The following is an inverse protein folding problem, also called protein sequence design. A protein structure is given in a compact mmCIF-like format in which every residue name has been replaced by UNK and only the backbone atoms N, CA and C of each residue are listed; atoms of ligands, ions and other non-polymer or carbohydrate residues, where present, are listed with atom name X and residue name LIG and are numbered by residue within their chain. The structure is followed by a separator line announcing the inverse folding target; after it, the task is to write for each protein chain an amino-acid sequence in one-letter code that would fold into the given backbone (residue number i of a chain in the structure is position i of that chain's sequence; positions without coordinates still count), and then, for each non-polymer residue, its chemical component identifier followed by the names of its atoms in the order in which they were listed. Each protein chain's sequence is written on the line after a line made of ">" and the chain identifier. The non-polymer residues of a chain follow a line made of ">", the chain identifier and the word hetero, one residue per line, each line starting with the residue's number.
data_IF_159495214535
#
_entry.id   IF_159495214535
#
_cell.length_a   1.000
_cell.length_b   1.000
_cell.length_c   1.000
_cell.angle_alpha   90.00
_cell.angle_beta   90.00
_cell.angle_gamma   90.00
#
_symmetry.space_group_name_H-M   'P 1'
#
loop_
_entity.id
_entity.type
_entity.pdbx_description
1 polymer ?
#
# COMPACT_ATOMS: atom_id res chain seq x y z
N UNK A 1 -9.13 -47.94 -4.58
CA UNK A 1 -10.53 -47.88 -3.93
C UNK A 1 -10.28 -46.53 -2.99
N UNK A 2 -10.26 -44.91 -3.49
CA UNK A 2 -9.97 -43.65 -2.60
C UNK A 2 -11.17 -43.61 -1.15
N UNK A 3 -10.73 -43.64 -0.18
CA UNK A 3 -11.54 -42.76 0.76
C UNK A 3 -12.50 -42.17 0.65
N UNK A 4 -13.41 -42.08 1.16
CA UNK A 4 -14.55 -40.81 1.05
C UNK A 4 -13.92 -39.72 1.82
N UNK A 5 -13.75 -38.52 1.17
CA UNK A 5 -13.03 -37.31 1.24
C UNK A 5 -14.26 -36.62 2.23
N UNK A 6 -14.35 -36.51 3.80
CA UNK A 6 -15.15 -35.97 4.71
C UNK A 6 -15.04 -34.42 4.44
N UNK A 7 -16.36 -33.83 4.28
CA UNK A 7 -16.15 -32.28 4.26
C UNK A 7 -16.47 -31.60 5.55
N UNK A 8 -15.75 -30.30 6.04
CA UNK A 8 -16.25 -29.59 7.20
C UNK A 8 -17.38 -29.50 7.21
N UNK A 9 -18.63 -29.46 8.66
CA UNK A 9 -19.86 -29.01 8.26
C UNK A 9 -19.84 -27.63 7.80
N UNK A 10 -19.11 -26.71 8.06
CA UNK A 10 -19.17 -25.18 7.84
C UNK A 10 -18.99 -25.17 6.72
N UNK A 11 -17.86 -26.06 5.94
CA UNK A 11 -18.27 -25.78 4.76
C UNK A 11 -19.20 -26.64 3.64
N UNK A 12 -19.86 -27.45 4.07
CA UNK A 12 -21.25 -28.08 3.78
C UNK A 12 -22.27 -27.20 3.41
N UNK A 13 -22.50 -26.25 4.56
CA UNK A 13 -23.49 -25.11 5.13
C UNK A 13 -23.42 -23.59 3.88
N UNK A 14 -21.65 -23.38 3.74
CA UNK A 14 -21.25 -22.56 2.65
C UNK A 14 -21.76 -23.17 1.19
N UNK A 15 -21.87 -24.78 1.10
CA UNK A 15 -21.90 -24.75 -0.93
C UNK A 15 -23.71 -24.75 -0.31
N UNK A 16 -24.56 -25.39 0.47
CA UNK A 16 -25.38 -25.48 0.24
C UNK A 16 -25.98 -23.81 0.03
N UNK A 17 -26.02 -22.74 1.00
CA UNK A 17 -26.03 -21.65 1.03
C UNK A 17 -25.92 -21.31 -0.55
N UNK A 18 -24.63 -21.57 -0.95
CA UNK A 18 -24.20 -20.85 -2.20
C UNK A 18 -25.06 -21.47 -3.41
N UNK A 19 -25.28 -22.61 -3.15
CA UNK A 19 -25.87 -23.25 -4.69
C UNK A 19 -27.36 -23.15 -4.50
N UNK A 20 -28.04 -22.64 -3.19
CA UNK A 20 -29.67 -22.02 -3.01
C UNK A 20 -29.78 -20.98 -3.77
N UNK A 21 -28.66 -20.01 -3.54
CA UNK A 21 -28.84 -18.53 -3.76
C UNK A 21 -28.57 -18.21 -5.53
N UNK A 22 -27.84 -19.53 -5.96
CA UNK A 22 -27.64 -19.62 -7.41
C UNK A 22 -29.02 -20.29 -8.00
N UNK A 23 -30.14 -20.84 -7.52
CA UNK A 23 -30.62 -21.58 -7.89
C UNK A 23 -30.45 -23.09 -8.66
N UNK A 24 -29.16 -23.50 -8.18
CA UNK A 24 -28.16 -24.60 -8.40
C UNK A 24 -28.49 -26.01 -7.80
N UNK A 25 -28.57 -27.48 -8.02
CA UNK A 25 -28.39 -27.70 -7.12
C UNK A 25 -26.28 -27.76 -6.56
N UNK A 26 -26.65 -28.80 -5.33
CA UNK A 26 -25.07 -28.64 -5.02
C UNK A 26 -24.05 -29.08 -5.92
N UNK A 27 -23.99 -30.76 -6.59
CA UNK A 27 -23.75 -30.79 -7.59
C UNK A 27 -23.05 -29.93 -8.82
N UNK A 28 -23.86 -29.05 -9.06
CA UNK A 28 -23.48 -28.29 -10.45
C UNK A 28 -22.95 -26.91 -9.51
N UNK A 29 -23.11 -26.65 -8.79
CA UNK A 29 -23.24 -25.22 -7.86
C UNK A 29 -21.05 -25.52 -7.93
N UNK A 30 -20.82 -26.84 -7.05
CA UNK A 30 -19.24 -27.34 -7.03
C UNK A 30 -18.29 -27.41 -8.35
N UNK A 31 -19.44 -27.74 -9.42
CA UNK A 31 -18.73 -27.82 -11.29
C UNK A 31 -18.57 -26.39 -11.70
N UNK A 32 -19.63 -25.46 -10.90
CA UNK A 32 -19.52 -24.02 -11.42
C UNK A 32 -18.14 -23.15 -10.45
N UNK A 33 -18.30 -23.57 -9.41
CA UNK A 33 -16.70 -23.42 -8.76
C UNK A 33 -15.76 -24.22 -8.82
N UNK A 34 -15.35 -25.44 -9.36
CA UNK A 34 -14.39 -25.86 -10.51
C UNK A 34 -14.18 -24.94 -11.68
N UNK A 35 -15.53 -24.87 -11.90
CA UNK A 35 -14.79 -24.47 -13.75
C UNK A 35 -14.39 -22.52 -13.06
N UNK A 36 -14.61 -21.74 -12.43
CA UNK A 36 -14.59 -20.73 -12.31
C UNK A 36 -13.27 -20.64 -11.71
N UNK A 37 -12.37 -21.81 -10.90
CA UNK A 37 -11.39 -21.48 -10.38
C UNK A 37 -10.26 -22.05 -11.64
N UNK A 38 -10.66 -23.23 -12.47
CA UNK A 38 -9.95 -23.93 -13.15
C UNK A 38 -9.81 -22.59 -14.78
N UNK A 39 -10.69 -21.60 -14.76
CA UNK A 39 -11.09 -20.58 -15.63
C UNK A 39 -9.92 -19.18 -14.86
N UNK A 40 -9.99 -19.13 -13.84
CA UNK A 40 -8.71 -18.50 -13.10
C UNK A 40 -7.58 -19.01 -13.06
N UNK A 41 -6.98 -19.90 -12.88
CA UNK A 41 -5.90 -20.98 -13.29
C UNK A 41 -5.15 -21.04 -14.57
N UNK A 42 -6.19 -21.10 -15.64
CA UNK A 42 -6.06 -21.02 -17.04
C UNK A 42 -6.08 -19.35 -17.08
N UNK A 43 -6.66 -18.37 -16.79
CA UNK A 43 -5.89 -17.46 -16.99
C UNK A 43 -4.50 -17.27 -16.73
N UNK A 44 -4.53 -17.65 -15.43
CA UNK A 44 -2.93 -17.09 -14.83
C UNK A 44 -2.02 -17.84 -15.56
N UNK A 45 -2.35 -18.92 -16.41
CA UNK A 45 -1.16 -20.06 -17.11
C UNK A 45 -1.00 -18.95 -18.84
N UNK A 46 -2.16 -18.00 -19.24
CA UNK A 46 -1.68 -17.18 -20.58
C UNK A 46 -1.15 -15.83 -19.90
N UNK A 47 -1.15 -15.17 -18.46
CA UNK A 47 0.11 -14.12 -18.00
C UNK A 47 1.33 -14.67 -18.27
N UNK A 48 1.90 -15.67 -18.32
CA UNK A 48 3.97 -16.29 -18.38
C UNK A 48 3.72 -15.30 -19.60
N UNK A 49 3.70 -14.71 -20.79
CA UNK A 49 3.85 -13.97 -21.61
C UNK A 49 3.73 -12.52 -21.28
N UNK A 50 3.20 -11.79 -20.39
CA UNK A 50 3.34 -10.17 -20.34
C UNK A 50 3.32 -9.69 -18.79
N UNK A 51 4.20 -10.32 -17.84
CA UNK A 51 4.43 -9.84 -16.80
C UNK A 51 5.97 -8.80 -17.24
N UNK A 52 6.72 -9.10 -18.00
CA UNK A 52 7.63 -7.61 -17.88
C UNK A 52 6.96 -6.43 -18.45
N UNK A 53 6.03 -6.78 -19.73
CA UNK A 53 5.33 -5.52 -19.89
C UNK A 53 4.13 -4.54 -19.73
N UNK A 54 3.44 -5.39 -18.40
CA UNK A 54 2.58 -4.64 -17.61
C UNK A 54 3.11 -3.39 -16.83
N UNK A 55 4.77 -3.43 -16.20
CA UNK A 55 5.03 -2.63 -15.83
C UNK A 55 5.99 -1.27 -16.09
N UNK A 56 6.81 -1.93 -17.77
CA UNK A 56 7.28 -1.05 -18.08
C UNK A 56 6.52 0.22 -18.75
N UNK A 57 5.57 0.70 -19.01
CA UNK A 57 5.10 2.36 -19.49
C UNK A 57 5.45 3.16 -17.93
N UNK A 58 5.55 2.18 -16.65
CA UNK A 58 6.18 3.43 -15.55
C UNK A 58 7.73 3.60 -15.23
N UNK A 59 8.34 2.50 -15.85
CA UNK A 59 9.91 2.23 -15.64
C UNK A 59 10.48 3.77 -16.14
N UNK A 60 11.40 4.46 -15.34
CA UNK A 60 11.88 5.54 -15.88
C UNK A 60 12.71 5.81 -17.08
N UNK A 61 12.98 4.59 -17.35
CA UNK A 61 13.94 4.90 -19.15
C UNK A 61 12.76 5.01 -20.06
N UNK A 62 11.31 5.05 -19.69
CA UNK A 62 9.92 4.87 -20.33
C UNK A 62 9.09 6.25 -20.36
N UNK A 63 9.43 7.20 -19.49
CA UNK A 63 9.07 8.17 -18.86
C UNK A 63 9.69 9.88 -18.79
N UNK A 64 9.11 10.53 -19.79
CA UNK A 64 9.79 11.64 -20.50
C UNK A 64 10.07 12.71 -19.02
N UNK A 65 11.28 12.66 -18.71
CA UNK A 65 11.55 14.02 -17.54
C UNK A 65 11.08 15.10 -17.67
N UNK A 66 11.21 15.60 -19.29
CA UNK A 66 10.28 17.13 -19.70
C UNK A 66 9.65 17.54 -18.69
N UNK A 67 8.76 16.56 -19.03
CA UNK A 67 7.40 16.56 -18.87
C UNK A 67 7.32 17.26 -17.21
N UNK A 68 7.96 17.25 -16.04
CA UNK A 68 7.98 17.08 -14.80
C UNK A 68 8.72 18.57 -14.89
N UNK A 69 8.74 19.67 -15.91
CA UNK A 69 8.71 21.10 -16.14
C UNK A 69 7.65 21.93 -14.78
N UNK A 70 6.35 21.40 -15.40
CA UNK A 70 5.17 22.38 -14.24
C UNK A 70 5.04 22.03 -12.90
N UNK A 71 5.77 22.23 -11.72
CA UNK A 71 5.46 22.19 -10.10
C UNK A 71 4.19 22.52 -9.28
N UNK A 72 3.51 22.43 -8.78
CA UNK A 72 3.35 23.76 -7.92
C UNK A 72 3.89 23.53 -6.58
N UNK A 73 3.47 24.29 -5.64
CA UNK A 73 4.23 24.64 -4.18
C UNK A 73 3.04 23.39 -3.16
N UNK A 74 3.68 22.81 -2.86
CA UNK A 74 3.17 21.85 -1.71
C UNK A 74 2.96 22.20 -0.73
N UNK A 75 1.81 22.03 0.28
CA UNK A 75 1.70 22.17 1.69
C UNK A 75 1.74 20.61 2.16
N UNK A 76 2.75 20.84 3.30
CA UNK A 76 3.06 19.33 3.83
C UNK A 76 1.97 19.60 4.95
N UNK A 77 1.38 18.22 5.27
CA UNK A 77 0.62 18.40 6.94
C UNK A 77 1.02 18.42 7.97
N UNK A 78 0.82 19.47 8.54
CA UNK A 78 1.89 19.99 9.87
C UNK A 78 0.75 19.67 10.77
N UNK A 79 -0.64 19.67 10.56
CA UNK A 79 -1.49 20.02 11.80
C UNK A 79 -1.81 18.43 12.78
N UNK A 80 -1.89 16.82 11.64
CA UNK A 80 -1.93 16.03 12.11
C UNK A 80 -1.11 15.09 11.98
N UNK A 81 -0.81 13.64 12.73
CA UNK A 81 -0.40 12.62 12.05
C UNK A 81 -0.95 12.03 10.89
N UNK A 82 -0.33 11.06 10.04
CA UNK A 82 -0.32 10.83 8.74
C UNK A 82 -1.76 9.71 8.88
N UNK A 83 -3.34 9.84 8.66
CA UNK A 83 -3.86 8.69 8.56
C UNK A 83 -3.91 7.61 9.06
N UNK A 84 -4.56 6.32 9.36
CA UNK A 84 -4.07 4.66 9.46
C UNK A 84 -4.30 4.63 8.37
N UNK A 85 -4.79 4.95 7.06
CA UNK A 85 -5.33 4.38 5.96
C UNK A 85 -3.80 4.28 4.94
N UNK A 86 -3.16 5.15 4.58
CA UNK A 86 -2.10 5.24 4.07
C UNK A 86 -0.58 4.18 5.40
N UNK A 87 -0.85 3.00 4.65
CA UNK A 87 -0.17 2.28 5.45
C UNK A 87 0.74 1.40 5.21
N UNK A 88 1.18 1.50 3.73
CA UNK A 88 2.53 1.17 2.70
C UNK A 88 2.36 2.62 1.75
N UNK A 89 3.61 2.64 1.55
CA UNK A 89 4.34 3.37 0.76
C UNK A 89 4.64 3.34 -0.62
N UNK A 90 4.91 1.92 -1.34
CA UNK A 90 4.92 1.18 -2.31
C UNK A 90 3.94 1.68 -3.36
N UNK A 91 2.47 1.78 -3.09
CA UNK A 91 1.24 2.57 -3.35
C UNK A 91 1.49 3.58 -3.97
N UNK A 92 1.74 4.36 -3.01
CA UNK A 92 2.14 6.02 -3.23
C UNK A 92 3.56 6.13 -4.72
N UNK A 93 4.08 5.23 -4.69
CA UNK A 93 5.33 5.42 -5.47
C UNK A 93 4.86 4.73 -6.93
N UNK A 94 4.11 3.85 -6.99
CA UNK A 94 3.58 3.14 -8.34
C UNK A 94 2.24 4.58 -8.81
N UNK A 95 1.36 5.08 -7.83
CA UNK A 95 0.77 6.07 -8.31
C UNK A 95 0.86 7.27 -8.75
N UNK A 96 2.69 7.67 -7.97
CA UNK A 96 2.76 8.86 -8.88
C UNK A 96 3.45 8.72 -10.14
N UNK A 97 4.25 7.14 -10.15
CA UNK A 97 5.01 6.80 -12.04
C UNK A 97 3.38 6.79 -13.00
N UNK A 98 2.19 6.17 -12.16
CA UNK A 98 1.28 6.23 -13.09
C UNK A 98 0.50 7.52 -13.55
N UNK A 99 0.67 8.61 -12.51
CA UNK A 99 0.44 9.86 -12.81
C UNK A 99 1.28 10.54 -13.74
N UNK A 100 2.50 10.22 -13.82
CA UNK A 100 3.60 10.91 -14.91
C UNK A 100 3.38 10.18 -16.07
N UNK A 101 2.91 8.80 -16.66
CA UNK A 101 2.56 8.37 -17.56
C UNK A 101 1.21 9.20 -18.12
N UNK A 102 0.55 9.33 -17.73
CA UNK A 102 -0.59 10.49 -18.40
C UNK A 102 -0.34 11.91 -18.55
N UNK A 103 1.06 12.55 -18.07
CA UNK A 103 1.33 14.02 -18.30
C UNK A 103 1.16 14.36 -19.97
N UNK A 104 0.44 15.22 -20.19
CA UNK A 104 0.46 15.54 -21.57
C UNK A 104 1.50 16.03 -22.20
N UNK A 105 2.12 16.93 -23.30
CA UNK A 105 3.22 17.01 -24.37
C UNK A 105 3.40 18.35 -23.33
N UNK A 106 2.50 19.18 -22.71
CA UNK A 106 3.04 20.51 -21.82
C UNK A 106 3.43 20.42 -20.46
N UNK A 107 3.51 18.66 -20.43
CA UNK A 107 3.61 18.71 -18.76
C UNK A 107 2.24 18.99 -18.08
N UNK A 108 0.94 18.86 -18.32
CA UNK A 108 0.21 18.79 -17.55
C UNK A 108 -0.49 17.83 -17.34
N UNK A 109 -0.60 17.52 -15.90
CA UNK A 109 -1.12 16.45 -15.44
C UNK A 109 -2.65 16.13 -15.77
N UNK A 110 -3.14 14.93 -15.13
CA UNK A 110 -4.02 14.17 -15.80
C UNK A 110 -5.61 14.67 -14.90
N UNK A 111 -6.66 14.70 -15.31
CA UNK A 111 -7.93 15.12 -14.06
C UNK A 111 -8.20 14.23 -13.37
N UNK A 112 -9.12 14.12 -12.10
CA UNK A 112 -9.34 12.74 -11.62
C UNK A 112 -9.93 11.58 -12.34
N UNK A 113 -10.81 12.06 -13.27
CA UNK A 113 -12.03 11.42 -14.21
C UNK A 113 -11.07 10.44 -15.09
N UNK A 114 -9.91 11.66 -15.89
CA UNK A 114 -9.13 10.66 -16.36
C UNK A 114 -8.05 9.77 -16.15
N UNK A 115 -7.98 9.99 -14.54
CA UNK A 115 -6.69 8.93 -13.42
C UNK A 115 -7.81 7.55 -13.87
N UNK A 116 -8.90 7.75 -13.16
CA UNK A 116 -10.10 6.83 -12.97
C UNK A 116 -10.08 5.89 -14.02
N UNK A 117 -10.36 6.38 -15.24
CA UNK A 117 -10.40 5.78 -16.07
C UNK A 117 -9.03 5.34 -17.06
N UNK A 118 -8.17 5.87 -16.62
CA UNK A 118 -6.93 5.08 -17.19
C UNK A 118 -6.67 3.82 -16.42
N UNK A 119 -6.28 4.26 -14.91
CA UNK A 119 -6.13 3.26 -14.24
C UNK A 119 -7.10 1.80 -14.03
N UNK A 120 -8.06 1.87 -14.59
CA UNK A 120 -9.39 0.56 -14.46
C UNK A 120 -8.81 -0.65 -15.21
N UNK A 121 -8.74 -0.42 -16.64
CA UNK A 121 -7.60 -1.51 -17.47
C UNK A 121 -6.55 -1.90 -16.53
N UNK A 122 -5.88 -1.75 -16.00
CA UNK A 122 -4.29 -1.84 -15.77
C UNK A 122 -4.10 -2.56 -14.59
N UNK A 123 -5.42 -2.12 -13.44
CA UNK A 123 -4.92 -2.61 -12.18
C UNK A 123 -5.01 -4.25 -11.50
N UNK A 124 -6.00 -4.94 -12.45
CA UNK A 124 -5.88 -6.02 -12.21
C UNK A 124 -4.82 -7.05 -13.04
N UNK A 125 -4.06 -6.69 -13.86
CA UNK A 125 -2.61 -6.99 -14.46
C UNK A 125 -1.87 -6.60 -13.55
N UNK A 126 -1.84 -5.59 -13.08
CA UNK A 126 -0.58 -4.94 -12.15
C UNK A 126 -0.69 -5.69 -10.62
N UNK A 127 -2.25 -6.03 -10.34
CA UNK A 127 -2.26 -6.65 -8.63
C UNK A 127 -1.75 -7.87 -9.00
N UNK A 128 -2.23 -8.45 -10.16
CA UNK A 128 -1.93 -9.86 -10.42
C UNK A 128 -0.02 -10.06 -10.60
N UNK A 129 0.92 -9.44 -10.94
CA UNK A 129 2.13 -9.07 -11.13
C UNK A 129 2.20 -9.46 -9.81
N UNK A 130 2.48 -8.35 -8.85
CA UNK A 130 2.47 -7.89 -7.85
C UNK A 130 2.50 -9.34 -6.93
N UNK A 131 0.97 -10.01 -6.97
CA UNK A 131 0.89 -11.00 -6.63
C UNK A 131 2.02 -12.26 -6.70
N UNK A 132 2.30 -12.40 -7.99
CA UNK A 132 3.75 -13.38 -8.66
C UNK A 132 5.02 -12.89 -7.75
N UNK A 133 5.07 -11.83 -7.81
CA UNK A 133 6.46 -11.71 -7.42
C UNK A 133 6.50 -11.52 -5.52
N UNK A 134 5.28 -11.15 -4.86
CA UNK A 134 4.69 -11.97 -3.61
C UNK A 134 5.54 -12.87 -3.30
N UNK A 135 5.00 -13.94 -4.28
CA UNK A 135 4.72 -15.95 -3.96
C UNK A 135 6.27 -16.22 -4.24
N UNK A 136 7.05 -15.46 -5.71
CA UNK A 136 8.51 -15.69 -6.10
C UNK A 136 8.91 -15.67 -4.66
N UNK A 137 8.77 -14.51 -3.86
CA UNK A 137 9.73 -13.99 -2.77
C UNK A 137 9.09 -14.42 -1.96
N UNK A 138 8.40 -15.02 -1.45
CA UNK A 138 7.72 -15.85 0.11
C UNK A 138 7.12 -14.62 0.92
N UNK A 139 6.72 -14.13 0.26
CA UNK A 139 6.40 -12.70 1.10
C UNK A 139 5.19 -13.16 2.08
N UNK A 140 5.80 -12.48 3.35
CA UNK A 140 5.03 -13.23 4.50
C UNK A 140 3.78 -12.05 4.05
N UNK A 141 2.51 -12.67 5.25
CA UNK A 141 0.99 -11.89 4.85
C UNK A 141 0.98 -10.62 5.29
N UNK A 142 1.66 -10.13 5.94
CA UNK A 142 1.83 -8.74 6.42
C UNK A 142 2.50 -8.01 5.49
N UNK A 143 3.22 -8.29 4.34
CA UNK A 143 5.00 -7.94 3.68
C UNK A 143 4.19 -7.45 2.26
N UNK A 144 3.29 -8.56 1.57
CA UNK A 144 2.79 -8.45 0.52
C UNK A 144 2.23 -7.45 -0.45
N UNK A 145 2.64 -7.05 -0.92
CA UNK A 145 2.77 -5.61 -1.95
C UNK A 145 1.50 -5.58 -2.87
N UNK A 146 0.76 -6.82 -3.65
CA UNK A 146 -0.41 -7.35 -4.09
C UNK A 146 -1.69 -6.47 -3.16
N UNK A 147 -1.57 -6.98 -1.68
CA UNK A 147 -3.11 -6.44 -0.83
C UNK A 147 -2.72 -4.98 -0.61
N UNK A 148 -2.20 -4.14 -1.10
CA UNK A 148 -2.41 -2.63 -1.31
C UNK A 148 -3.15 -2.12 -2.50
N UNK A 149 -3.12 -3.05 -3.43
CA UNK A 149 -3.36 -2.36 -4.71
C UNK A 149 -5.38 -2.90 -4.79
N UNK A 150 -6.18 -2.07 -5.47
CA UNK A 150 -7.73 -2.37 -5.43
C UNK A 150 -7.67 -3.99 -6.07
N UNK A 151 -8.95 -4.04 -6.33
CA UNK A 151 -9.44 -5.08 -6.84
C UNK A 151 -10.51 -4.14 -8.24
N UNK A 152 -10.89 -4.73 -9.07
CA UNK A 152 -11.45 -3.87 -10.33
C UNK A 152 -12.96 -2.89 -9.78
N UNK A 153 -13.10 -3.24 -8.79
CA UNK A 153 -14.13 -2.42 -7.70
C UNK A 153 -14.19 -1.16 -8.14
N UNK A 154 -15.33 -0.33 -8.17
CA UNK A 154 -14.86 1.29 -8.66
C UNK A 154 -14.95 1.50 -7.24
N UNK A 155 -15.62 1.04 -6.23
CA UNK A 155 -15.35 1.97 -4.56
C UNK A 155 -13.75 1.58 -4.22
N UNK A 156 -13.04 0.41 -4.44
CA UNK A 156 -11.92 -0.14 -3.84
C UNK A 156 -10.98 0.70 -5.06
N UNK A 157 -10.87 1.10 -5.98
CA UNK A 157 -10.37 2.01 -6.95
C UNK A 157 -10.66 3.35 -6.23
N UNK A 158 -11.67 3.65 -6.25
CA UNK A 158 -11.91 5.20 -5.54
C UNK A 158 -11.10 5.37 -3.93
N UNK A 159 -11.02 4.50 -3.20
CA UNK A 159 -10.25 4.33 -1.85
C UNK A 159 -8.72 4.32 -2.12
N UNK A 160 -8.36 3.55 -3.49
CA UNK A 160 -6.94 3.64 -3.45
C UNK A 160 -6.36 4.90 -4.06
N UNK A 161 -7.07 5.73 -4.81
CA UNK A 161 -6.29 6.97 -5.29
C UNK A 161 -7.25 8.15 -4.21
N UNK A 162 -8.42 7.95 -3.74
CA UNK A 162 -8.20 8.32 -2.62
C UNK A 162 -7.34 8.57 -1.46
N UNK A 163 -6.84 7.58 -1.40
CA UNK A 163 -5.67 7.47 -0.69
C UNK A 163 -4.30 7.58 -0.58
N UNK A 164 -3.68 7.55 -1.94
CA UNK A 164 -2.50 7.37 -2.17
C UNK A 164 -2.33 8.87 -3.09
N UNK A 165 -3.42 9.39 -3.80
CA UNK A 165 -3.20 10.18 -5.20
C UNK A 165 -4.11 11.49 -4.97
N UNK A 166 -5.18 11.54 -4.52
CA UNK A 166 -6.17 12.17 -4.98
C UNK A 166 -6.53 13.65 -3.57
N UNK A 167 -5.88 13.35 -2.05
CA UNK A 167 -6.52 14.19 -1.12
C UNK A 167 -5.45 14.93 -0.61
N UNK A 168 -5.88 16.60 -0.81
CA UNK A 168 -4.89 17.50 -1.04
C UNK A 168 -4.85 18.03 0.78
N UNK A 169 -4.50 16.94 1.43
CA UNK A 169 -4.99 17.70 2.76
C UNK A 169 -3.96 16.75 3.89
N UNK A 170 -3.66 15.64 3.48
CA UNK A 170 -2.94 14.41 4.79
C UNK A 170 -1.56 13.81 4.27
N UNK A 171 -1.15 14.68 3.77
CA UNK A 171 0.88 14.36 3.91
C UNK A 171 1.16 13.31 2.58
N UNK A 172 0.56 12.60 2.40
CA UNK A 172 1.78 12.10 0.93
C UNK A 172 2.15 12.20 -0.40
N UNK A 173 3.23 13.19 -0.55
CA UNK A 173 3.34 13.55 -2.12
C UNK A 173 2.29 13.57 -3.03
N UNK A 174 1.75 14.69 -2.88
CA UNK A 174 2.26 15.82 -4.31
C UNK A 174 1.67 16.44 -5.16
N UNK A 175 0.01 16.38 -4.89
CA UNK A 175 -0.66 16.87 -5.80
C UNK A 175 -1.92 17.37 -5.06
N UNK A 176 -1.86 18.82 -6.17
CA UNK A 176 -3.10 20.05 -5.48
C UNK A 176 -4.00 20.22 -6.88
N UNK A 177 -5.18 19.90 -6.74
CA UNK A 177 -6.56 20.57 -7.74
C UNK A 177 -6.50 21.58 -7.78
N UNK A 178 -5.21 22.67 -7.73
CA UNK A 178 -5.84 23.73 -8.25
C UNK A 178 -6.19 24.52 -9.36
N UNK A 179 -6.26 23.17 -10.25
CA UNK A 179 -7.18 23.68 -11.45
C UNK A 179 -7.58 22.28 -12.03
N UNK A 180 -7.99 21.93 -11.48
CA UNK A 180 -9.15 20.23 -11.02
C UNK A 180 -8.09 18.71 -11.99
N UNK A 181 -6.74 19.49 -12.03
CA UNK A 181 -5.80 18.76 -12.11
C UNK A 181 -4.44 18.09 -11.63
N UNK A 182 -4.28 17.64 -11.69
CA UNK A 182 -3.22 16.29 -10.82
C UNK A 182 -1.67 17.00 -11.20
N UNK A 183 -1.11 18.02 -10.18
CA UNK A 183 0.38 18.18 -10.64
C UNK A 183 0.79 18.33 -9.48
N UNK A 184 2.88 17.71 -9.74
CA UNK A 184 3.76 17.29 -8.95
C UNK A 184 4.04 18.54 -7.89
N UNK A 185 4.35 18.28 -7.02
CA UNK A 185 5.08 19.15 -6.14
C UNK A 185 6.36 18.92 -6.17
N UNK A 186 7.42 19.57 -5.77
CA UNK A 186 9.11 19.48 -5.96
C UNK A 186 9.45 18.22 -4.99
N UNK A 187 8.80 17.82 -4.18
CA UNK A 187 8.98 16.89 -3.30
C UNK A 187 8.69 15.23 -4.16
N UNK A 188 7.38 15.62 -5.11
CA UNK A 188 7.13 14.60 -5.53
C UNK A 188 7.70 14.08 -6.82
N UNK A 189 7.98 15.56 -7.21
CA UNK A 189 9.45 15.30 -8.96
C UNK A 189 10.20 14.39 -8.41
N UNK A 190 11.44 14.96 -7.02
CA UNK A 190 12.21 14.00 -6.39
C UNK A 190 11.93 12.95 -6.10
N UNK A 191 10.74 12.43 -5.78
CA UNK A 191 10.41 10.83 -5.37
C UNK A 191 10.14 9.83 -6.23
N UNK A 192 9.58 10.57 -7.78
CA UNK A 192 9.43 9.79 -8.75
C UNK A 192 10.26 9.23 -9.35
N UNK A 193 11.42 10.60 -9.56
CA UNK A 193 12.05 10.43 -10.27
C UNK A 193 13.41 9.11 -9.76
N UNK A 194 13.10 9.07 -8.45
CA UNK A 194 13.97 7.51 -8.09
C UNK A 194 13.71 6.38 -8.20
N UNK A 195 15.28 5.34 -8.60
CA UNK A 195 15.14 4.06 -9.10
C UNK A 195 13.78 3.26 -8.05
N UNK A 196 13.23 2.53 -8.46
CA UNK A 196 12.29 1.54 -7.66
C UNK A 196 12.43 0.25 -7.61
N UNK A 197 13.30 -0.74 -7.01
CA UNK A 197 13.08 -2.25 -7.41
C UNK A 197 12.29 -2.82 -7.95
N UNK A 198 11.23 -2.85 -7.32
CA UNK A 198 10.16 -3.10 -8.02
C UNK A 198 9.35 -2.96 -9.69
N UNK A 199 9.12 -1.67 -9.58
CA UNK A 199 8.91 -0.93 -11.32
C UNK A 199 9.86 -1.08 -12.08
N UNK A 200 11.28 -0.74 -12.16
CA UNK A 200 12.09 -0.51 -12.89
C UNK A 200 12.74 -1.82 -12.66
N UNK A 201 13.06 -2.48 -11.97
CA UNK A 201 13.62 -3.80 -11.84
C UNK A 201 13.17 -5.34 -11.76
N UNK A 202 12.18 -5.13 -11.00
CA UNK A 202 10.85 -6.59 -10.72
C UNK A 202 11.68 -7.15 -9.82
N UNK A 203 12.53 -6.69 -8.78
CA UNK A 203 13.19 -7.24 -7.80
C UNK A 203 12.24 -6.89 -6.92
N UNK A 204 11.60 -8.11 -6.36
CA UNK A 204 10.99 -8.27 -4.99
C UNK A 204 11.60 -9.02 -4.24
N UNK A 205 13.00 -9.23 -4.04
CA UNK A 205 13.59 -9.77 -3.14
C UNK A 205 14.43 -8.45 -2.01
N UNK A 206 14.28 -7.31 -2.31
CA UNK A 206 14.49 -6.49 -1.56
C UNK A 206 13.56 -5.55 -0.67
N UNK A 207 13.33 -4.91 -0.28
CA UNK A 207 12.21 -3.95 0.42
C UNK A 207 11.34 -3.34 -1.24
N UNK A 208 9.75 -2.75 -0.81
CA UNK A 208 9.11 -2.14 -1.66
C UNK A 208 9.23 -0.56 -1.95
N UNK A 209 10.54 -0.58 -1.39
CA UNK A 209 11.38 1.05 -1.52
C UNK A 209 12.75 1.03 -1.70
N UNK A 210 13.02 1.49 -2.35
CA UNK A 210 14.85 1.42 -2.38
C UNK A 210 15.31 2.27 -1.66
N UNK A 211 16.60 2.17 -0.97
CA UNK A 211 17.56 3.09 0.04
C UNK A 211 17.03 4.61 -0.05
N UNK A 212 17.48 4.70 -1.29
CA UNK A 212 17.56 6.06 -1.68
C UNK A 212 15.95 6.89 -1.50
N UNK A 213 14.80 5.85 -2.13
CA UNK A 213 13.38 6.24 -1.80
C UNK A 213 12.86 6.74 -0.17
N UNK A 214 13.51 5.36 0.14
CA UNK A 214 13.44 5.68 1.93
C UNK A 214 14.22 7.02 2.85
N UNK A 215 14.87 7.30 2.46
CA UNK A 215 15.96 8.37 3.18
C UNK A 215 15.37 9.55 2.31
N UNK A 216 14.59 9.72 0.97
CA UNK A 216 13.98 10.79 0.88
C UNK A 216 12.82 10.99 1.44
N UNK A 217 12.10 10.64 1.88
CA UNK A 217 10.93 10.48 2.20
C UNK A 217 11.02 10.35 4.03
N UNK A 218 12.04 10.09 4.34
CA UNK A 218 12.26 10.34 6.00
C UNK A 218 12.67 11.60 6.22
N UNK A 219 13.63 12.12 5.27
CA UNK A 219 14.15 13.63 5.27
C UNK A 219 12.90 14.56 5.08
N UNK A 220 11.88 13.85 4.39
CA UNK A 220 10.68 15.23 4.26
C UNK A 220 9.92 14.85 5.04
N UNK A 221 9.30 14.06 6.37
CA UNK A 221 8.95 13.50 6.82
C UNK A 221 9.53 14.36 8.44
N UNK A 222 10.64 14.11 8.42
CA UNK A 222 11.29 14.85 9.49
C UNK A 222 11.35 16.53 9.82
N UNK A 223 11.41 16.72 8.38
CA UNK A 223 11.64 18.22 8.25
C UNK A 223 10.31 19.02 8.53
N UNK A 224 9.17 18.40 7.68
CA UNK A 224 7.95 19.15 7.35
C UNK A 224 6.89 18.60 7.54
N UNK A 225 6.73 17.17 8.48
CA UNK A 225 5.87 16.91 9.20
C UNK A 225 5.78 16.53 10.47
N UNK A 226 6.17 17.22 11.30
CA UNK A 226 6.54 17.33 13.01
C UNK A 226 5.41 16.28 13.73
N UNK A 227 4.37 16.29 13.33
CA UNK A 227 2.70 15.44 14.26
C UNK A 227 3.39 13.88 13.62
N UNK A 228 4.04 13.75 12.43
CA UNK A 228 3.68 12.50 12.08
C UNK A 228 5.21 11.71 12.06
N UNK A 229 5.76 12.44 12.19
CA UNK A 229 7.19 12.43 12.56
C UNK A 229 7.39 11.76 14.10
N UNK A 230 6.94 12.96 15.10
CA UNK A 230 6.59 12.65 16.49
C UNK A 230 5.89 10.91 17.08
N UNK A 231 5.05 11.08 16.05
CA UNK A 231 4.10 9.97 16.50
C UNK A 231 5.13 8.94 15.60
N UNK A 232 5.42 8.35 14.47
CA UNK A 232 6.52 7.31 14.35
C UNK A 232 7.58 7.13 15.49
N UNK A 233 8.34 8.36 15.71
CA UNK A 233 9.24 8.35 17.07
C UNK A 233 8.44 7.61 18.02
N UNK A 234 7.57 8.17 18.95
CA UNK A 234 6.53 7.41 19.87
C UNK A 234 6.42 5.89 19.66
N UNK A 235 5.72 5.29 18.84
CA UNK A 235 6.11 3.78 18.16
C UNK A 235 6.76 3.10 18.50
N UNK A 236 8.61 3.78 17.67
CA UNK A 236 9.47 3.50 17.13
C UNK A 236 10.36 3.00 18.91
N UNK A 237 10.18 4.37 19.55
CA UNK A 237 10.73 4.48 21.27
C UNK A 237 9.57 3.27 21.75
N UNK A 238 8.58 3.26 21.85
CA UNK A 238 7.60 2.19 22.47
C UNK A 238 8.78 0.94 22.20
N UNK A 239 8.87 0.08 20.81
CA UNK A 239 9.03 -1.17 20.17
C UNK A 239 10.62 -1.19 21.05
N UNK A 240 11.15 -0.24 21.35
CA UNK A 240 13.03 -0.21 22.06
C UNK A 240 12.42 -0.47 23.15
N UNK A 241 11.21 0.10 23.99
CA UNK A 241 11.34 -0.28 25.55
C UNK A 241 10.22 -1.35 25.68
N UNK A 242 9.99 -2.20 24.51
CA UNK A 242 9.43 -3.77 24.90
C UNK A 242 8.34 -3.14 24.66
N UNK A 243 7.72 -2.58 23.90
CA UNK A 243 6.08 -2.17 23.20
C UNK A 243 5.87 -2.80 22.60
N UNK A 244 6.64 -4.05 22.13
CA UNK A 244 6.75 -4.83 21.09
C UNK A 244 5.61 -5.66 19.92
N UNK A 245 4.42 -5.65 20.77
CA UNK A 245 3.28 -6.36 20.42
C UNK A 245 1.90 -5.41 19.85
N UNK A 246 1.08 -5.80 19.53
CA UNK A 246 0.04 -5.44 18.62
C UNK A 246 -0.89 -4.81 19.78
N UNK A 247 -0.96 -5.44 21.04
CA UNK A 247 -1.58 -5.26 22.73
C UNK A 247 -0.93 -4.33 22.76
N UNK A 248 0.66 -4.49 23.20
CA UNK A 248 1.13 -3.19 24.18
C UNK A 248 1.65 -2.27 23.52
N UNK A 249 1.55 -1.93 22.11
CA UNK A 249 1.25 -0.84 21.10
C UNK A 249 -0.18 -0.19 21.58
N UNK A 250 -0.76 -1.01 21.26
CA UNK A 250 -2.40 -0.43 21.49
C UNK A 250 -2.52 0.14 23.10
N UNK A 251 -2.28 -0.37 24.06
CA UNK A 251 -1.79 0.32 25.18
C UNK A 251 -1.20 2.05 25.26
N UNK A 252 -0.12 1.32 24.81
CA UNK A 252 0.83 2.79 24.31
C UNK A 252 0.45 3.91 23.81
N UNK A 253 -0.53 3.94 22.87
CA UNK A 253 -1.22 4.37 21.63
C UNK A 253 -2.07 5.38 22.69
N UNK A 254 -2.87 4.44 22.91
CA UNK A 254 -4.38 5.08 23.61
C UNK A 254 -3.95 6.01 24.69
N UNK A 255 -2.49 5.76 25.86
CA UNK A 255 -2.68 6.45 26.68
C UNK A 255 -1.97 7.84 26.55
N UNK A 256 -1.59 7.96 25.48
CA UNK A 256 -0.64 9.64 24.51
C UNK A 256 -1.56 10.14 23.93
N UNK A 257 -2.81 9.25 22.74
CA UNK A 257 -3.74 9.69 21.99
C UNK A 257 -5.13 9.69 22.19
N UNK A 258 -5.70 9.09 22.86
CA UNK A 258 -6.44 8.26 23.64
C UNK A 258 -7.55 9.66 23.74
N UNK A 259 -8.69 8.66 24.12
CA UNK A 259 -9.85 9.58 25.17
C UNK A 259 -9.45 10.85 25.81
N UNK A 260 -9.77 11.89 26.28
CA UNK A 260 -9.22 12.71 27.27
C UNK A 260 -7.81 13.36 26.95
N UNK A 261 -7.02 13.02 25.93
CA UNK A 261 -5.92 13.60 25.49
C UNK A 261 -5.76 14.82 24.92
N UNK A 262 -4.68 15.25 24.54
CA UNK A 262 -4.77 16.41 23.86
C UNK A 262 -5.33 16.11 22.08
N UNK A 263 -4.73 14.44 21.44
CA UNK A 263 -5.65 14.23 20.65
C UNK A 263 -7.07 13.60 20.10
N UNK A 264 -7.02 13.16 21.64
CA UNK A 264 -8.74 12.72 21.75
C UNK A 264 -9.00 11.40 20.74
N UNK A 265 -8.55 10.68 19.82
CA UNK A 265 -8.87 9.41 19.49
C UNK A 265 -9.65 8.76 20.13
N UNK A 266 -10.79 8.38 19.19
CA UNK A 266 -11.70 7.56 19.60
C UNK A 266 -11.13 6.38 19.74
N UNK A 267 -12.04 5.24 20.36
CA UNK A 267 -11.51 3.40 20.22
C UNK A 267 -11.20 3.11 19.09
N UNK A 268 -12.28 3.35 18.28
CA UNK A 268 -11.90 3.02 16.84
C UNK A 268 -11.14 3.53 15.87
N UNK A 269 -10.45 4.72 16.20
CA UNK A 269 -9.47 5.19 15.50
C UNK A 269 -7.98 4.72 15.63
N UNK A 270 -7.85 4.44 17.33
CA UNK A 270 -6.82 4.39 17.82
C UNK A 270 -5.67 2.57 16.59
N UNK A 271 -6.67 1.76 16.96
CA UNK A 271 -5.99 0.20 16.01
C UNK A 271 -5.96 1.00 14.67
N UNK A 272 -6.55 1.97 13.43
CA UNK A 272 -6.11 2.36 12.15
C UNK A 272 -4.99 2.57 12.28
N UNK A 273 -5.06 4.19 13.33
CA UNK A 273 -3.80 4.97 13.04
C UNK A 273 -2.23 3.93 13.67
N UNK A 274 -2.33 3.37 14.33
CA UNK A 274 -1.35 1.87 14.78
C UNK A 274 -1.13 1.10 13.58
N UNK A 275 -2.08 0.89 12.98
CA UNK A 275 -1.72 -0.04 11.92
C UNK A 275 -0.97 0.69 11.01
N UNK A 276 -1.82 2.21 10.40
CA UNK A 276 -0.90 2.80 9.33
C UNK A 276 0.45 3.15 10.04
N UNK A 277 0.80 3.34 10.95
CA UNK A 277 2.06 4.12 11.26
C UNK A 277 2.80 2.89 11.06
N UNK A 278 2.59 1.50 11.62
CA UNK A 278 3.58 0.22 11.86
C UNK A 278 3.49 -0.18 10.55
N UNK A 279 2.74 0.12 9.38
CA UNK A 279 3.82 -0.31 7.99
C UNK A 279 4.14 0.94 7.55
N UNK A 280 4.30 1.84 7.85
CA UNK A 280 4.32 3.10 7.42
C UNK A 280 6.37 3.09 7.60
N UNK A 281 6.09 2.78 9.07
CA UNK A 281 7.62 2.50 9.85
C UNK A 281 8.49 1.35 8.91
N UNK A 282 7.78 -0.14 8.25
CA UNK A 282 8.01 -1.07 7.93
C UNK A 282 8.87 -0.75 6.66
N UNK A 283 7.88 0.39 6.15
CA UNK A 283 7.98 0.58 4.77
C UNK A 283 9.05 1.56 4.34
N UNK A 284 9.25 2.44 5.51
CA UNK A 284 10.72 3.06 5.64
C UNK A 284 11.92 2.37 6.67
N UNK A 285 11.74 0.98 6.25
CA UNK A 285 13.34 0.15 6.87
C UNK A 285 13.21 0.35 8.45
N UNK A 286 12.47 0.84 9.36
CA UNK A 286 12.64 1.18 11.02
C UNK A 286 12.55 -0.27 11.77
N UNK A 287 11.32 -0.49 11.15
CA UNK A 287 11.02 -1.80 11.82
C UNK A 287 11.02 -3.27 11.14
N UNK A 288 10.65 -4.48 11.53
CA UNK A 288 10.90 -5.70 10.89
C UNK A 288 9.67 -6.38 12.31
N UNK A 289 9.37 -7.69 11.62
CA UNK A 289 7.89 -8.05 12.24
C UNK A 289 8.44 -9.54 12.17
N UNK A 290 8.38 -10.25 13.41
CA UNK A 290 8.37 -11.68 13.56
C UNK A 290 7.00 -12.33 14.35
N UNK A 291 6.45 -13.15 13.10
CA UNK A 291 5.45 -13.84 12.89
C UNK A 291 5.79 -15.20 14.14
N UNK A 292 5.58 -15.62 15.46
CA UNK A 292 5.41 -16.64 16.27
C UNK A 292 3.95 -16.93 16.46
N UNK A 293 3.98 -18.02 15.87
CA UNK A 293 2.12 -18.66 15.77
C UNK A 293 1.44 -17.78 15.10
N UNK A 294 0.32 -17.28 16.16
CA UNK A 294 -0.41 -16.25 16.30
C UNK A 294 -0.63 -14.62 16.72
N UNK A 295 0.80 -14.29 17.19
CA UNK A 295 1.49 -13.47 17.58
C UNK A 295 2.19 -12.49 16.98
N UNK A 296 2.49 -11.46 16.56
CA UNK A 296 3.49 -10.53 15.85
C UNK A 296 3.75 -9.76 16.62
N UNK A 297 5.24 -10.27 16.48
CA UNK A 297 6.11 -8.99 17.64
C UNK A 297 6.98 -8.22 16.62
N UNK A 298 7.29 -6.89 17.14
CA UNK A 298 8.20 -5.51 15.86
C UNK A 298 9.60 -5.82 16.72
N UNK A 299 10.47 -5.34 15.54
CA UNK A 299 11.97 -5.49 16.04
C UNK A 299 12.67 -3.66 15.33
N UNK A 300 12.94 -3.07 16.01
CA UNK A 300 13.46 -2.27 15.07
C UNK A 300 15.05 -2.59 14.86
N UNK A 301 14.80 -1.67 13.61
CA UNK A 301 16.36 -1.82 13.16
C UNK A 301 17.33 -1.13 13.16
N UNK A 302 18.58 -1.27 12.84
CA UNK A 302 19.71 -0.25 13.19
C UNK A 302 19.33 1.10 12.77
N UNK A 303 18.23 0.78 11.44
CA UNK A 303 18.20 2.65 10.95
C UNK A 303 17.38 3.34 12.25
N UNK A 304 16.59 2.85 12.90
CA UNK A 304 15.58 3.31 13.74
C UNK A 304 16.42 3.77 15.05
N UNK A 305 17.17 3.16 15.63
CA UNK A 305 18.36 3.29 16.66
C UNK A 305 18.58 4.47 16.56
N UNK A 306 19.16 4.92 14.95
CA UNK A 306 19.87 6.10 14.95
C UNK A 306 18.70 7.63 14.68
N UNK A 307 17.64 7.34 15.09
CA UNK A 307 16.35 8.25 15.11
C UNK A 307 16.09 8.00 16.64
N UNK A 308 16.23 7.43 17.45
CA UNK A 308 15.47 6.70 18.41
C UNK A 308 16.69 8.03 19.16
N UNK A 309 18.23 7.50 19.62
CA UNK A 309 19.21 8.05 20.20
C UNK A 309 19.69 9.84 19.78
N UNK A 310 19.05 10.45 18.24
CA UNK A 310 19.27 11.69 18.05
C UNK A 310 18.70 12.13 19.06
N UNK A 311 18.58 12.15 20.14
CA UNK A 311 18.19 13.06 21.41
C UNK A 311 19.01 13.98 22.33
#
# INVERSE_FOLDING_TARGET
>A
MSAPIILPPALIEKLVEGANKQDLSISQFCQLLLENYLQEDNNAKHLETTAADTLTPFKLDNLDESLLNIIIEGEPNTQEALTGHINRLFPLKFGCRFIWSLFDEAGVGPTISELHKALKPIITPIRSLLRTIDEEYNRDRGERIHSSFPNNERYAINRFLNTYTIRQARGSVNISNSTNRIQFTEIGKKFVLQQNPIIDNLDGGLAALSANEQMLLVSHISANMAKEWGYIRHILDGIHLGSNTTASLLSRITRRYGPGTKSNWSESVIPHMRSGALGRAQSLGFIERTFTANRVEYHITFAALQIIDDI
#
